data_IF_687302560406
#
_entry.id   IF_687302560406
#
_cell.length_a   1.000
_cell.length_b   1.000
_cell.length_c   1.000
_cell.angle_alpha   90.00
_cell.angle_beta   90.00
_cell.angle_gamma   90.00
#
_symmetry.space_group_name_H-M   'P 1'
#
loop_
_entity.id
_entity.type
_entity.pdbx_description
1 polymer ?
#
# COMPACT_ATOMS: atom_id res chain seq x y z
N UNK A 1 -17.15 8.62 -16.52
CA UNK A 1 -15.59 8.02 -15.79
C UNK A 1 -15.74 6.31 -16.41
N UNK A 2 -16.36 5.62 -17.32
CA UNK A 2 -16.53 4.32 -17.44
C UNK A 2 -16.08 3.72 -18.56
N UNK A 3 -14.97 4.50 -18.84
CA UNK A 3 -14.22 3.60 -20.13
C UNK A 3 -13.35 3.08 -19.79
N UNK A 4 -12.55 3.33 -18.35
CA UNK A 4 -11.24 2.02 -18.23
C UNK A 4 -11.57 0.95 -18.19
N UNK A 5 -12.39 0.72 -17.15
CA UNK A 5 -12.84 -0.36 -16.60
C UNK A 5 -12.67 -1.49 -17.86
N UNK A 6 -13.59 -1.08 -19.15
CA UNK A 6 -13.74 -2.07 -20.29
C UNK A 6 -12.56 -2.14 -20.89
N UNK A 7 -11.84 -1.19 -21.13
CA UNK A 7 -10.48 -1.32 -21.79
C UNK A 7 -9.57 -2.11 -20.90
N UNK A 8 -9.40 -2.25 -19.80
CA UNK A 8 -8.62 -3.32 -18.66
C UNK A 8 -9.20 -4.60 -19.08
N UNK A 9 -11.10 -5.14 -19.25
CA UNK A 9 -10.93 -6.20 -19.27
C UNK A 9 -10.55 -6.78 -20.91
N UNK A 10 -10.73 -5.85 -21.82
CA UNK A 10 -10.26 -5.66 -23.18
C UNK A 10 -9.23 -6.32 -23.56
N UNK A 11 -8.00 -5.75 -22.38
CA UNK A 11 -6.46 -6.08 -22.08
C UNK A 11 -6.07 -7.26 -21.49
N UNK A 12 -7.17 -7.67 -20.68
CA UNK A 12 -7.51 -9.33 -20.14
C UNK A 12 -7.53 -10.35 -21.27
N UNK A 13 -8.20 -10.29 -22.27
CA UNK A 13 -8.51 -10.99 -23.09
C UNK A 13 -8.48 -10.85 -24.45
N UNK A 14 -7.78 -9.55 -24.21
CA UNK A 14 -6.98 -9.66 -26.35
C UNK A 14 -5.54 -10.45 -25.94
N UNK A 15 -4.94 -10.90 -26.75
CA UNK A 15 -3.11 -10.89 -26.79
C UNK A 15 -2.57 -9.76 -27.00
N UNK A 16 -2.39 -8.58 -26.31
CA UNK A 16 -1.55 -7.65 -26.13
C UNK A 16 -0.86 -8.33 -25.15
N UNK A 17 0.63 -8.76 -25.19
CA UNK A 17 1.44 -9.07 -24.63
C UNK A 17 2.04 -7.98 -24.40
N UNK A 18 2.31 -7.42 -23.20
CA UNK A 18 2.40 -6.34 -22.28
C UNK A 18 3.75 -6.83 -21.99
N UNK A 19 5.14 -6.25 -22.71
CA UNK A 19 6.01 -6.68 -22.33
C UNK A 19 6.98 -5.84 -20.79
N UNK A 20 7.04 -6.59 -20.15
CA UNK A 20 7.50 -6.12 -18.82
C UNK A 20 9.09 -5.19 -19.02
N UNK A 21 9.07 -4.18 -18.99
CA UNK A 21 10.76 -3.87 -18.82
C UNK A 21 11.41 -3.75 -18.41
N UNK A 22 12.11 -5.35 -18.07
CA UNK A 22 13.00 -5.71 -17.05
C UNK A 22 14.08 -4.72 -16.62
N UNK A 23 14.21 -4.12 -17.35
CA UNK A 23 15.13 -3.03 -17.42
C UNK A 23 15.09 -1.73 -16.24
N UNK A 24 13.86 -1.53 -16.15
CA UNK A 24 13.25 -0.53 -15.08
C UNK A 24 12.73 -1.50 -13.98
N UNK A 25 12.77 -2.25 -13.73
CA UNK A 25 12.30 -2.86 -12.35
C UNK A 25 13.25 -3.00 -11.67
N UNK A 26 14.54 -2.33 -11.70
CA UNK A 26 15.36 -1.61 -10.63
C UNK A 26 15.20 -0.76 -10.14
N UNK A 27 14.43 0.19 -10.64
CA UNK A 27 13.80 1.87 -10.28
C UNK A 27 12.55 1.77 -9.40
N UNK A 28 11.91 0.65 -9.34
CA UNK A 28 10.90 0.23 -8.52
C UNK A 28 11.29 0.21 -7.04
N UNK A 29 10.26 0.94 -5.58
CA UNK A 29 10.74 1.09 -4.67
C UNK A 29 10.77 -0.17 -3.95
N UNK A 30 11.09 -1.02 -3.46
CA UNK A 30 11.25 -2.05 -2.52
C UNK A 30 10.67 -2.34 -1.20
N UNK A 31 10.09 -3.04 -1.16
CA UNK A 31 8.87 -2.90 0.76
C UNK A 31 8.80 -4.81 1.02
N UNK A 32 10.07 -4.32 1.89
CA UNK A 32 9.92 -6.11 3.16
C UNK A 32 8.87 -6.21 3.62
N UNK A 33 7.75 -5.42 4.08
CA UNK A 33 7.10 -5.36 5.14
C UNK A 33 7.78 -5.77 6.80
N UNK A 34 8.83 -4.76 6.62
CA UNK A 34 9.64 -4.40 8.05
C UNK A 34 8.95 -3.13 9.05
N UNK A 35 9.41 -3.47 10.29
CA UNK A 35 8.95 -2.68 11.30
C UNK A 35 8.99 -1.54 11.11
N UNK A 36 8.41 -0.23 10.71
CA UNK A 36 8.95 1.17 10.52
C UNK A 36 9.11 1.11 8.57
N UNK A 37 8.57 0.38 8.28
CA UNK A 37 8.60 0.46 6.73
C UNK A 37 7.33 0.89 6.55
N UNK A 38 6.91 1.94 5.72
CA UNK A 38 5.36 3.20 5.40
C UNK A 38 4.63 2.23 4.20
N UNK A 39 3.62 0.81 4.26
CA UNK A 39 3.08 0.79 2.92
C UNK A 39 2.42 1.82 2.21
N UNK A 40 2.26 3.21 3.06
CA UNK A 40 1.28 4.26 2.29
C UNK A 40 2.47 5.16 1.00
N UNK A 41 3.40 5.25 2.17
CA UNK A 41 4.68 5.81 1.16
C UNK A 41 5.44 5.34 0.30
N UNK A 42 5.30 3.42 0.46
CA UNK A 42 5.76 2.32 -0.53
C UNK A 42 4.68 3.43 -2.41
N UNK A 43 3.05 2.83 -1.48
CA UNK A 43 2.55 3.06 -2.90
C UNK A 43 2.73 4.47 -3.95
N UNK A 44 2.78 5.50 -2.80
CA UNK A 44 2.95 7.04 -3.22
C UNK A 44 4.76 7.12 -3.77
N UNK A 45 5.22 6.25 -3.62
CA UNK A 45 6.89 6.32 -4.51
C UNK A 45 6.71 5.08 -5.65
N UNK A 46 6.00 4.61 -5.52
CA UNK A 46 5.58 3.16 -6.59
C UNK A 46 4.86 3.95 -7.59
N UNK A 47 3.72 5.05 -7.69
CA UNK A 47 3.09 5.42 -8.33
C UNK A 47 3.77 6.62 -9.16
N UNK A 48 4.70 7.34 -8.58
CA UNK A 48 5.69 8.72 -9.01
C UNK A 48 6.29 7.70 -10.06
N UNK A 49 6.98 6.57 -9.71
CA UNK A 49 7.80 5.85 -10.44
C UNK A 49 7.30 4.62 -12.14
N UNK A 50 6.07 4.62 -11.55
CA UNK A 50 5.36 3.74 -12.59
C UNK A 50 4.58 4.91 -13.37
N UNK A 51 4.43 6.20 -12.90
CA UNK A 51 4.27 7.47 -14.25
C UNK A 51 5.47 8.04 -15.04
N UNK A 52 6.34 7.74 -14.63
CA UNK A 52 7.32 7.85 -15.05
C UNK A 52 7.67 6.87 -16.61
N UNK A 53 7.42 5.52 -16.23
CA UNK A 53 7.17 4.15 -17.10
C UNK A 53 6.56 4.28 -18.05
N UNK A 54 6.25 4.84 -18.94
CA UNK A 54 5.21 5.31 -19.59
C UNK A 54 5.25 4.35 -20.98
N UNK A 55 4.06 3.82 -21.70
CA UNK A 55 4.10 2.73 -22.52
C UNK A 55 2.95 3.03 -23.21
N UNK A 56 2.81 3.50 -24.45
CA UNK A 56 1.50 3.83 -25.23
C UNK A 56 1.00 3.21 -25.64
N UNK A 57 -1.02 3.78 -25.48
CA UNK A 57 -1.46 2.52 -25.59
C UNK A 57 -1.63 1.58 -24.48
N UNK A 58 -0.89 1.30 -23.77
CA UNK A 58 -1.63 0.64 -22.32
C UNK A 58 -2.07 1.50 -21.36
N UNK A 59 -3.23 0.80 -20.15
CA UNK A 59 -3.43 1.77 -19.38
C UNK A 59 -2.40 1.94 -18.49
N UNK A 60 -2.42 3.25 -17.46
CA UNK A 60 -1.26 3.25 -16.69
C UNK A 60 -1.99 2.46 -15.11
N UNK A 61 -3.22 2.16 -15.10
CA UNK A 61 -3.35 1.52 -13.87
C UNK A 61 -2.98 -0.49 -14.48
N UNK A 62 -2.97 -0.68 -15.55
CA UNK A 62 -3.03 -1.96 -15.64
C UNK A 62 -1.02 -1.86 -15.70
N UNK A 63 -0.21 -1.18 -15.74
CA UNK A 63 0.97 -0.97 -15.89
C UNK A 63 1.14 -1.61 -14.03
N UNK A 64 0.70 -0.30 -13.75
CA UNK A 64 0.85 -0.32 -11.94
C UNK A 64 0.43 -1.86 -11.44
N UNK A 65 -0.73 -2.27 -11.60
CA UNK A 65 -1.12 -3.23 -11.67
C UNK A 65 -0.04 -4.47 -11.83
N UNK A 66 0.72 -4.80 -12.91
CA UNK A 66 1.41 -5.58 -13.12
C UNK A 66 2.81 -5.83 -12.82
N UNK A 67 3.30 -4.44 -12.44
CA UNK A 67 4.52 -4.02 -11.84
C UNK A 67 5.07 -4.07 -10.05
N UNK A 68 3.85 -3.94 -9.12
CA UNK A 68 3.27 -3.76 -8.31
C UNK A 68 4.35 -5.21 -7.35
N UNK A 69 4.05 -6.54 -8.27
CA UNK A 69 4.30 -7.63 -7.26
C UNK A 69 5.69 -7.26 -7.34
N UNK A 70 6.49 -6.63 -8.57
CA UNK A 70 8.07 -6.47 -8.23
C UNK A 70 8.69 -5.55 -6.90
N UNK A 71 7.52 -4.74 -6.45
CA UNK A 71 8.16 -3.97 -5.14
C UNK A 71 8.12 -4.61 -4.03
N UNK A 72 7.25 -5.75 -4.46
CA UNK A 72 7.19 -6.22 -2.90
C UNK A 72 8.41 -7.39 -2.51
N UNK A 73 8.27 -7.81 -1.70
CA UNK A 73 9.75 -8.81 -0.95
C UNK A 73 8.37 -10.42 -0.45
N UNK A 74 8.12 -10.97 -1.83
CA UNK A 74 6.96 -12.03 -1.46
C UNK A 74 6.23 -12.59 -2.50
N UNK A 75 5.39 -13.26 -2.35
CA UNK A 75 4.62 -14.34 -3.25
C UNK A 75 4.05 -13.11 -4.50
N UNK A 76 3.68 -13.09 -5.67
CA UNK A 76 3.07 -12.15 -6.17
C UNK A 76 1.15 -12.93 -6.28
N UNK A 77 0.87 -11.45 -5.76
CA UNK A 77 -0.77 -12.31 -5.75
C UNK A 77 -1.60 -11.43 -7.01
N UNK A 78 -2.09 -12.26 -7.65
CA UNK A 78 -3.15 -11.92 -8.52
C UNK A 78 -4.19 -11.33 -8.36
N UNK A 79 -4.13 -9.73 -8.88
CA UNK A 79 -5.40 -8.33 -9.08
C UNK A 79 -5.96 -8.42 -9.74
N UNK A 80 -7.52 -8.11 -9.72
CA UNK A 80 -8.25 -8.06 -10.17
C UNK A 80 -8.42 -6.74 -11.08
N UNK A 81 -8.06 -5.56 -10.30
CA UNK A 81 -8.45 -4.24 -10.29
C UNK A 81 -7.22 -3.40 -9.84
N UNK A 82 -6.74 -2.57 -9.66
CA UNK A 82 -5.68 -1.29 -9.12
C UNK A 82 -6.38 -1.23 -7.88
N UNK A 83 -7.43 -0.86 -7.86
CA UNK A 83 -8.83 -0.91 -6.27
C UNK A 83 -8.11 -2.04 -5.80
N UNK A 84 -8.49 -3.48 -6.15
CA UNK A 84 -8.47 -4.80 -5.23
C UNK A 84 -6.70 -4.33 -4.88
N UNK A 85 -5.95 -4.25 -5.72
CA UNK A 85 -4.51 -4.25 -5.39
C UNK A 85 -3.98 -3.17 -4.04
N UNK A 86 -4.51 -2.13 -3.94
CA UNK A 86 -4.18 -1.60 -2.90
C UNK A 86 -5.17 -1.81 -1.46
N UNK A 87 -6.23 -2.33 -1.73
CA UNK A 87 -7.04 -2.57 -0.29
C UNK A 87 -6.73 -3.76 -0.31
N UNK A 88 -6.00 -4.86 -0.63
CA UNK A 88 -5.38 -6.31 -0.24
C UNK A 88 -3.62 -6.09 0.33
N UNK A 89 -3.17 -5.20 -0.13
CA UNK A 89 -1.79 -4.84 -0.02
C UNK A 89 -1.94 -4.29 1.31
N UNK A 90 -2.82 -3.21 1.16
CA UNK A 90 -3.13 -2.17 2.83
C UNK A 90 -3.64 -2.96 4.27
N UNK A 91 -4.64 -3.62 3.57
CA UNK A 91 -5.44 -4.68 4.60
C UNK A 91 -4.00 -5.85 4.74
N UNK A 92 -3.17 -6.41 4.38
CA UNK A 92 -2.15 -7.57 4.35
C UNK A 92 -1.15 -6.55 5.47
N UNK A 93 -1.11 -5.44 5.53
CA UNK A 93 0.36 -5.25 6.44
C UNK A 93 -0.89 -4.07 7.67
N UNK A 94 -1.94 -3.25 7.20
CA UNK A 94 -2.70 -2.69 8.31
C UNK A 94 -4.04 -3.49 8.08
N UNK A 95 -4.25 -4.67 8.81
CA UNK A 95 -5.83 -4.64 8.99
C UNK A 95 -6.43 -3.54 9.73
N UNK A 96 -7.40 -3.43 9.33
CA UNK A 96 -8.93 -3.32 9.98
C UNK A 96 -9.14 -3.47 11.65
N UNK A 97 -8.90 -3.89 11.67
CA UNK A 97 -8.84 -4.90 13.19
C UNK A 97 -7.74 -4.62 14.19
N UNK A 98 -6.84 -4.35 12.99
CA UNK A 98 -5.39 -3.47 14.16
C UNK A 98 -6.15 -2.09 14.14
N UNK A 99 -6.11 -1.41 13.25
CA UNK A 99 -6.26 -0.18 13.45
C UNK A 99 -8.16 -0.22 14.33
N UNK A 100 -8.88 -0.52 14.29
CA UNK A 100 -9.57 -0.44 15.10
C UNK A 100 -9.59 -0.62 16.78
N UNK A 101 -8.80 -1.59 17.32
CA UNK A 101 -7.84 -1.70 18.52
C UNK A 101 -6.92 -1.07 18.68
N UNK A 102 -6.21 0.03 17.97
CA UNK A 102 -5.27 1.15 18.13
C UNK A 102 -6.15 2.58 18.74
N UNK A 103 -7.34 2.41 17.80
CA UNK A 103 -8.04 3.80 18.16
C UNK A 103 -9.11 3.63 19.35
N UNK A 104 -9.14 2.24 19.82
CA UNK A 104 -9.78 2.05 21.03
C UNK A 104 -9.55 2.18 22.14
N UNK A 105 -7.92 1.96 22.07
CA UNK A 105 -6.78 2.12 23.42
C UNK A 105 -6.37 3.53 23.42
N UNK A 106 -6.17 4.37 22.20
CA UNK A 106 -6.17 5.78 22.41
C UNK A 106 -7.59 6.82 23.02
N UNK A 107 -8.53 5.72 22.43
CA UNK A 107 -9.64 6.95 23.16
C UNK A 107 -9.99 6.21 24.52
N UNK A 108 -9.22 5.32 25.05
CA UNK A 108 -9.75 4.71 26.31
C UNK A 108 -8.55 4.65 27.24
N UNK A 109 -7.81 5.63 26.66
CA UNK A 109 -6.36 5.61 27.76
C UNK A 109 -6.67 6.72 28.61
N UNK A 110 -6.43 6.12 29.67
CA UNK A 110 -6.73 6.94 30.96
C UNK A 110 -5.24 7.02 31.94
N UNK A 111 -4.75 8.22 32.55
CA UNK A 111 -4.05 8.43 33.89
C UNK A 111 -4.41 7.66 34.73
N UNK A 112 -3.27 6.29 35.07
CA UNK A 112 -3.25 5.35 36.18
C UNK A 112 -3.10 7.00 37.48
N UNK A 113 -3.40 6.05 38.86
CA UNK A 113 -3.29 6.74 40.24
C UNK A 113 -1.63 6.62 40.73
N UNK A 114 -0.95 5.75 39.76
CA UNK A 114 0.39 5.85 40.62
C UNK A 114 1.26 6.15 39.45
N UNK A 115 0.53 7.07 38.33
CA UNK A 115 1.92 7.04 37.43
C UNK A 115 1.78 8.75 36.92
N UNK A 116 2.45 9.07 36.75
CA UNK A 116 3.09 10.48 36.42
C UNK A 116 2.30 10.90 35.24
N UNK A 117 1.88 12.27 35.23
CA UNK A 117 1.49 13.12 33.60
C UNK A 117 2.18 12.57 32.99
N UNK A 118 4.00 12.86 33.03
CA UNK A 118 5.02 12.09 31.84
C UNK A 118 4.92 11.08 32.10
N UNK A 119 4.85 9.79 32.52
CA UNK A 119 4.69 8.40 32.27
C UNK A 119 3.71 8.37 31.56
N UNK A 120 2.56 9.09 31.88
CA UNK A 120 0.72 9.07 30.65
C UNK A 120 1.35 9.60 29.34
N UNK A 121 1.98 10.83 29.59
CA UNK A 121 2.23 11.35 28.27
C UNK A 121 2.84 10.98 27.26
N UNK A 122 4.31 9.91 27.48
CA UNK A 122 5.06 8.98 27.20
C UNK A 122 3.95 7.92 26.88
N UNK A 123 2.88 7.41 27.39
CA UNK A 123 2.54 5.95 26.83
C UNK A 123 1.44 6.51 25.66
N UNK A 124 0.59 7.53 25.96
CA UNK A 124 -0.19 8.07 24.51
C UNK A 124 0.79 8.36 23.21
N UNK A 125 1.81 8.86 23.59
CA UNK A 125 2.70 9.10 22.58
C UNK A 125 3.16 8.14 21.91
N UNK A 126 3.91 7.02 22.53
CA UNK A 126 3.74 5.94 22.32
C UNK A 126 2.57 5.00 21.33
N UNK A 127 1.09 5.28 21.89
CA UNK A 127 0.21 4.57 21.63
C UNK A 127 -0.22 5.23 20.11
N UNK A 128 -0.14 6.68 19.98
CA UNK A 128 -0.28 7.60 18.63
C UNK A 128 1.13 7.06 17.96
N UNK A 129 2.14 7.12 18.04
CA UNK A 129 3.06 6.46 16.87
C UNK A 129 2.80 5.10 16.49
N UNK A 130 1.93 4.51 16.74
CA UNK A 130 0.93 2.85 16.06
C UNK A 130 0.44 3.19 15.36
N UNK A 131 -0.34 4.48 15.30
CA UNK A 131 -1.60 4.90 14.42
C UNK A 131 -0.73 5.03 12.93
N UNK A 132 -0.86 4.23 12.07
CA UNK A 132 -0.70 4.95 10.37
C UNK A 132 -1.21 6.49 9.97
N UNK A 133 -2.12 6.65 10.55
CA UNK A 133 -2.78 8.14 9.93
C UNK A 133 -2.76 9.13 10.67
N UNK A 134 -1.12 9.73 11.32
CA UNK A 134 -0.72 10.80 11.66
C UNK A 134 -0.70 11.80 9.91
#
# INVERSE_FOLDING_TARGET
>A
MENNDLTLKELATSNVSYELKSGLIHLLPKFHGLVGEDPHKLLKKFYVVCSTMRSQGIPEDYIKMKEFPFSLDGAPTLFNTLGDMKCMFLEKFFPTSRTATTRKEICGIRQHSRETLHEYWERFNKLCATCPHH
#
